data_IF_465006579739
#
_entry.id   IF_465006579739
#
_cell.length_a   1.000
_cell.length_b   1.000
_cell.length_c   1.000
_cell.angle_alpha   90.00
_cell.angle_beta   90.00
_cell.angle_gamma   90.00
#
_symmetry.space_group_name_H-M   'P 1'
#
loop_
_entity.id
_entity.type
_entity.pdbx_description
1 polymer ?
#
# COMPACT_ATOMS: atom_id res chain seq x y z
N UNK A 1 -45.47 -25.03 -6.57
CA UNK A 1 -45.01 -23.73 -5.94
C UNK A 1 -45.05 -23.71 -4.21
N UNK A 2 -43.60 -24.96 -3.92
CA UNK A 2 -43.37 -24.53 -2.35
C UNK A 2 -42.06 -25.02 -2.40
N UNK A 3 -40.89 -24.26 -2.23
CA UNK A 3 -39.49 -23.47 -2.05
C UNK A 3 -39.29 -22.83 -2.31
N UNK A 4 -39.62 -21.79 -1.21
CA UNK A 4 -38.41 -20.63 -1.54
C UNK A 4 -38.27 -20.20 0.20
N UNK A 5 -39.23 -20.42 0.77
CA UNK A 5 -39.44 -20.19 2.25
C UNK A 5 -38.27 -20.32 3.71
N UNK A 6 -38.05 -21.66 3.28
CA UNK A 6 -36.52 -22.21 3.58
C UNK A 6 -35.52 -21.35 4.38
N UNK A 7 -35.04 -20.91 2.94
CA UNK A 7 -33.53 -20.14 3.27
C UNK A 7 -33.47 -19.38 3.70
N UNK A 8 -34.44 -18.23 3.17
CA UNK A 8 -34.29 -16.91 4.50
C UNK A 8 -34.32 -16.85 5.71
N UNK A 9 -35.37 -18.32 6.48
CA UNK A 9 -35.13 -18.44 7.78
C UNK A 9 -34.14 -19.08 8.20
N UNK A 10 -33.50 -19.83 7.73
CA UNK A 10 -31.81 -20.67 7.76
C UNK A 10 -31.05 -19.34 8.39
N UNK A 11 -30.82 -18.95 6.73
CA UNK A 11 -30.01 -17.52 6.88
C UNK A 11 -30.09 -16.20 8.56
N UNK A 12 -31.80 -16.39 8.68
CA UNK A 12 -31.58 -16.03 9.66
C UNK A 12 -31.92 -15.82 11.20
N UNK A 13 -32.54 -17.38 11.22
CA UNK A 13 -31.24 -17.99 12.80
C UNK A 13 -29.95 -17.96 12.50
N UNK A 14 -29.31 -18.78 11.79
CA UNK A 14 -27.98 -18.52 11.99
C UNK A 14 -27.01 -17.00 11.76
N UNK A 15 -27.59 -15.71 11.50
CA UNK A 15 -27.21 -14.32 12.34
C UNK A 15 -27.84 -13.88 13.63
N UNK A 16 -29.20 -14.40 14.36
CA UNK A 16 -29.66 -14.34 15.19
C UNK A 16 -28.14 -15.05 16.21
N UNK A 17 -28.27 -16.24 15.82
CA UNK A 17 -27.52 -17.17 16.75
C UNK A 17 -25.76 -16.92 16.61
N UNK A 18 -24.85 -15.84 15.43
CA UNK A 18 -23.75 -15.29 15.44
C UNK A 18 -23.97 -13.94 16.41
N UNK A 19 -25.07 -13.00 16.51
CA UNK A 19 -25.26 -12.07 17.47
C UNK A 19 -25.43 -12.26 18.54
N UNK A 20 -26.27 -13.48 19.06
CA UNK A 20 -26.15 -13.68 20.62
C UNK A 20 -24.73 -14.27 21.06
N UNK A 21 -23.72 -15.25 20.37
CA UNK A 21 -22.61 -15.51 20.53
C UNK A 21 -22.20 -14.02 20.64
N UNK A 22 -21.88 -12.80 20.12
CA UNK A 22 -21.35 -12.02 19.70
C UNK A 22 -21.40 -11.10 20.87
N UNK A 23 -22.73 -10.82 21.72
CA UNK A 23 -23.44 -10.38 22.68
C UNK A 23 -22.85 -11.16 23.92
N UNK A 24 -22.72 -12.57 23.94
CA UNK A 24 -21.88 -13.71 25.32
C UNK A 24 -20.58 -12.82 25.50
N UNK A 25 -19.89 -12.94 24.36
CA UNK A 25 -18.43 -12.72 24.38
C UNK A 25 -18.46 -11.39 24.98
N UNK A 26 -18.73 -9.96 24.53
CA UNK A 26 -19.03 -8.55 24.84
C UNK A 26 -19.35 -8.64 26.23
N UNK A 27 -20.42 -9.98 27.04
CA UNK A 27 -20.53 -9.36 28.24
C UNK A 27 -19.49 -10.30 29.05
N UNK A 28 -18.58 -11.33 28.66
CA UNK A 28 -17.48 -11.78 29.29
C UNK A 28 -16.43 -11.00 29.40
N UNK A 29 -16.38 -10.00 28.69
CA UNK A 29 -15.17 -8.89 28.50
C UNK A 29 -15.19 -7.79 29.75
N UNK A 30 -16.70 -7.31 29.42
CA UNK A 30 -16.92 -6.39 30.67
C UNK A 30 -17.37 -6.77 31.93
N UNK A 31 -17.52 -7.56 31.86
CA UNK A 31 -18.71 -8.40 33.37
C UNK A 31 -17.26 -9.05 33.89
N UNK A 32 -16.12 -8.43 34.96
CA UNK A 32 -15.39 -9.40 35.35
C UNK A 32 -15.75 -10.14 36.94
N UNK A 33 -16.15 -11.82 36.32
CA UNK A 33 -16.61 -12.79 37.12
C UNK A 33 -16.31 -13.89 36.79
N UNK A 34 -14.99 -14.51 36.94
CA UNK A 34 -14.62 -15.63 36.78
C UNK A 34 -14.48 -16.44 37.89
N UNK A 35 -14.68 -17.29 38.44
CA UNK A 35 -14.74 -18.08 39.51
C UNK A 35 -13.31 -18.59 39.65
N UNK A 36 -12.61 -18.77 40.89
CA UNK A 36 -10.93 -18.45 41.16
C UNK A 36 -10.77 -19.73 41.39
N UNK A 37 -11.37 -21.14 40.20
CA UNK A 37 -10.23 -22.44 40.76
C UNK A 37 -9.58 -22.43 39.25
N UNK A 38 -8.25 -23.12 40.12
CA UNK A 38 -7.23 -23.26 39.41
C UNK A 38 -7.66 -24.56 38.13
N UNK A 39 -7.51 -23.77 37.02
CA UNK A 39 -7.99 -24.70 36.02
C UNK A 39 -5.94 -25.46 35.20
N UNK A 40 -5.85 -26.73 34.80
CA UNK A 40 -4.31 -26.97 33.79
C UNK A 40 -4.65 -25.87 32.78
N UNK A 41 -3.34 -25.19 32.32
CA UNK A 41 -3.20 -24.45 31.09
C UNK A 41 -2.87 -25.20 29.72
N UNK A 42 -3.82 -25.03 28.77
CA UNK A 42 -2.94 -25.48 27.36
C UNK A 42 -1.63 -24.26 27.21
N UNK A 43 -1.09 -25.06 26.64
CA UNK A 43 0.68 -24.07 26.14
C UNK A 43 -0.30 -23.56 24.80
N UNK A 44 0.13 -22.84 24.49
CA UNK A 44 -0.62 -21.87 23.62
C UNK A 44 -0.02 -21.97 22.39
N UNK A 45 1.64 -22.77 22.24
CA UNK A 45 2.32 -22.44 21.14
C UNK A 45 1.99 -24.35 20.63
N UNK A 46 1.70 -24.92 21.55
CA UNK A 46 1.60 -26.47 20.90
C UNK A 46 0.64 -27.20 21.32
N UNK A 47 -0.05 -26.86 22.31
CA UNK A 47 -1.39 -27.15 22.80
C UNK A 47 -0.99 -28.31 23.44
N UNK A 48 0.03 -28.87 24.30
CA UNK A 48 0.29 -29.83 25.39
C UNK A 48 -0.44 -29.12 26.63
N UNK A 49 -0.98 -29.87 27.70
CA UNK A 49 -1.02 -29.90 28.92
C UNK A 49 -0.12 -29.16 29.83
N UNK A 50 -0.60 -27.99 30.57
CA UNK A 50 0.65 -27.35 31.48
C UNK A 50 0.16 -27.30 32.97
N UNK A 51 0.99 -27.59 33.49
CA UNK A 51 0.67 -27.61 35.04
C UNK A 51 0.10 -25.36 35.64
N UNK A 52 -0.54 -25.63 36.64
CA UNK A 52 -1.18 -24.38 36.70
C UNK A 52 0.06 -23.16 37.29
N UNK A 53 1.13 -23.70 37.74
CA UNK A 53 2.37 -22.66 38.28
C UNK A 53 3.64 -22.78 37.09
N UNK A 54 3.26 -23.65 36.21
CA UNK A 54 4.54 -23.63 35.04
C UNK A 54 4.71 -22.17 33.86
N UNK A 55 5.55 -21.43 34.27
CA UNK A 55 6.25 -20.63 33.25
C UNK A 55 6.92 -20.87 31.91
N UNK A 56 6.82 -22.24 31.93
CA UNK A 56 7.69 -22.45 30.44
C UNK A 56 7.20 -23.59 30.30
N UNK A 57 6.01 -24.05 29.14
CA UNK A 57 5.91 -25.32 28.36
C UNK A 57 6.49 -26.19 28.70
N UNK A 58 7.10 -27.37 29.26
CA UNK A 58 7.75 -28.52 29.15
C UNK A 58 7.87 -29.21 27.67
N UNK A 59 7.02 -29.13 27.04
CA UNK A 59 7.32 -29.37 25.93
C UNK A 59 7.93 -29.22 24.80
N UNK A 60 7.27 -27.61 24.86
CA UNK A 60 8.17 -26.40 23.70
C UNK A 60 9.38 -25.64 24.08
N UNK A 61 9.44 -25.26 25.75
CA UNK A 61 9.85 -24.42 26.14
C UNK A 61 9.50 -22.82 26.00
N UNK A 62 8.02 -22.80 25.86
CA UNK A 62 7.49 -21.19 25.66
C UNK A 62 7.09 -20.92 26.68
N UNK A 63 7.49 -19.78 26.86
CA UNK A 63 7.22 -18.91 28.01
C UNK A 63 5.77 -18.24 27.93
N UNK A 64 4.80 -19.32 28.95
CA UNK A 64 3.48 -19.07 29.45
C UNK A 64 3.83 -17.75 30.06
N UNK A 65 4.09 -16.59 30.59
CA UNK A 65 3.72 -15.41 30.95
C UNK A 65 4.15 -14.53 29.82
N UNK A 66 4.56 -14.77 29.33
CA UNK A 66 4.84 -13.48 28.02
C UNK A 66 5.29 -13.89 26.60
N UNK A 67 4.26 -14.71 26.10
CA UNK A 67 4.36 -15.00 24.63
C UNK A 67 3.28 -14.24 23.56
N UNK A 68 3.54 -13.52 22.83
CA UNK A 68 2.88 -13.43 21.47
C UNK A 68 1.76 -13.72 21.83
N UNK A 69 1.86 -15.69 21.44
CA UNK A 69 0.79 -16.64 21.57
C UNK A 69 -0.28 -16.22 22.38
N UNK A 70 -0.06 -15.69 23.54
CA UNK A 70 -0.73 -16.14 24.93
C UNK A 70 -1.45 -14.22 24.52
N UNK A 71 -1.12 -13.44 24.20
CA UNK A 71 -1.38 -11.86 24.19
C UNK A 71 -2.53 -11.99 22.89
N UNK A 72 -2.23 -12.46 21.66
CA UNK A 72 -2.77 -13.29 20.75
C UNK A 72 -4.40 -14.09 21.00
N UNK A 73 -4.04 -15.28 21.59
CA UNK A 73 -5.79 -15.70 21.95
C UNK A 73 -6.11 -15.26 23.27
N UNK A 74 -5.49 -14.47 24.30
CA UNK A 74 -6.91 -13.07 24.50
C UNK A 74 -7.65 -12.63 23.49
N UNK A 75 -7.02 -11.93 22.55
CA UNK A 75 -7.30 -11.23 21.16
C UNK A 75 -8.17 -12.01 20.61
N UNK A 76 -7.60 -12.97 19.74
CA UNK A 76 -8.89 -14.02 19.08
C UNK A 76 -10.12 -15.01 19.54
N UNK A 77 -10.47 -14.27 20.86
CA UNK A 77 -11.81 -14.39 21.44
C UNK A 77 -12.94 -13.53 20.82
N UNK A 78 -11.93 -11.94 20.44
CA UNK A 78 -13.04 -11.22 20.12
C UNK A 78 -13.24 -11.08 18.83
N UNK A 79 -12.73 -12.04 17.97
CA UNK A 79 -12.54 -11.87 16.37
C UNK A 79 -13.12 -13.22 15.87
N UNK A 80 -13.42 -14.47 16.31
CA UNK A 80 -13.83 -16.22 16.81
C UNK A 80 -12.96 -17.30 16.68
N UNK A 81 -13.77 -18.50 17.03
CA UNK A 81 -13.38 -19.47 17.15
C UNK A 81 -12.08 -20.27 16.54
N UNK A 82 -11.28 -19.22 15.28
CA UNK A 82 -9.98 -20.11 15.25
C UNK A 82 -8.92 -19.67 15.39
N UNK A 83 -8.27 -20.73 15.66
CA UNK A 83 -6.71 -20.72 16.39
C UNK A 83 -5.68 -20.34 15.56
N UNK A 84 -6.01 -18.58 15.22
CA UNK A 84 -4.83 -18.01 14.17
C UNK A 84 -4.63 -16.61 14.57
N UNK A 85 -3.70 -17.37 15.75
CA UNK A 85 -2.80 -15.73 16.44
C UNK A 85 -2.14 -15.60 15.46
N UNK A 86 -1.48 -15.37 14.68
CA UNK A 86 -0.32 -14.10 13.95
C UNK A 86 -1.44 -13.85 12.70
N UNK A 87 -2.63 -14.28 12.47
CA UNK A 87 -3.62 -13.61 11.63
C UNK A 87 -4.44 -13.09 11.98
N UNK A 88 -4.59 -13.03 13.33
CA UNK A 88 -5.44 -11.94 14.16
C UNK A 88 -4.50 -10.54 14.65
N UNK A 89 -3.17 -11.17 14.76
CA UNK A 89 -2.15 -10.01 14.88
C UNK A 89 -1.95 -9.09 13.56
N UNK A 90 -1.57 -9.29 12.47
CA UNK A 90 -1.63 -8.81 11.40
C UNK A 90 -3.03 -8.12 10.98
N UNK A 91 -4.21 -8.60 11.74
CA UNK A 91 -5.31 -8.04 11.41
C UNK A 91 -5.27 -7.00 12.04
N UNK A 92 -5.25 -6.90 13.60
CA UNK A 92 -5.24 -6.39 14.36
C UNK A 92 -4.42 -4.85 13.93
N UNK A 93 -2.98 -5.20 13.83
CA UNK A 93 -2.11 -4.05 13.32
C UNK A 93 -2.19 -3.61 11.94
N UNK A 94 -2.89 -4.09 11.16
CA UNK A 94 -3.75 -3.48 9.87
C UNK A 94 -4.71 -2.15 10.56
N UNK A 95 -5.13 -2.76 11.40
CA UNK A 95 -6.38 -1.78 11.87
C UNK A 95 -5.79 -0.55 12.43
N UNK A 96 -4.67 -0.26 13.64
CA UNK A 96 -4.04 0.29 13.98
C UNK A 96 -3.44 1.11 13.06
N UNK A 97 -2.49 0.74 12.14
CA UNK A 97 -2.20 1.13 10.92
C UNK A 97 -2.93 2.50 10.10
N UNK A 98 -4.07 2.44 10.08
CA UNK A 98 -5.05 2.79 9.80
C UNK A 98 -5.62 4.17 10.45
N UNK A 99 -5.82 3.41 11.79
CA UNK A 99 -5.72 4.86 12.63
C UNK A 99 -4.92 5.80 12.50
N UNK A 100 -3.35 5.29 12.83
CA UNK A 100 -2.30 5.80 12.71
C UNK A 100 -2.28 6.65 11.48
N UNK A 101 -2.64 6.46 10.64
CA UNK A 101 -2.75 7.44 9.16
C UNK A 101 -3.81 8.12 9.13
N UNK A 102 -4.45 7.72 9.78
CA UNK A 102 -6.07 8.76 10.21
C UNK A 102 -5.54 10.10 10.80
N UNK A 103 -4.83 9.72 12.00
CA UNK A 103 -3.89 10.84 12.88
C UNK A 103 -3.56 11.26 12.22
N UNK A 104 -2.31 11.24 11.67
CA UNK A 104 -1.36 11.61 10.68
C UNK A 104 -1.61 12.50 9.37
N UNK A 105 -2.93 12.23 8.32
CA UNK A 105 -3.40 13.34 7.87
C UNK A 105 -4.32 13.84 8.61
N UNK A 106 -5.00 13.94 9.85
CA UNK A 106 -5.41 14.92 10.45
C UNK A 106 -4.20 16.05 11.11
N UNK A 107 -3.34 15.64 11.39
CA UNK A 107 -1.89 16.44 11.73
C UNK A 107 -1.59 17.36 10.55
N UNK A 108 -1.63 16.64 9.10
CA UNK A 108 -1.19 17.70 7.98
C UNK A 108 -2.19 18.43 7.43
N UNK A 109 -3.42 18.47 7.83
CA UNK A 109 -4.15 19.51 7.30
C UNK A 109 -4.95 18.85 6.13
N UNK A 110 -4.83 17.75 5.83
CA UNK A 110 -5.40 17.20 4.71
C UNK A 110 -6.96 16.69 5.01
N UNK A 111 -7.53 16.79 4.29
CA UNK A 111 -8.92 16.16 3.69
C UNK A 111 -9.87 15.27 5.07
N UNK A 112 -10.93 16.34 4.75
CA UNK A 112 -12.38 15.73 5.76
C UNK A 112 -13.42 15.57 4.74
N UNK A 113 -14.50 14.16 5.16
CA UNK A 113 -15.23 14.05 3.64
C UNK A 113 -14.80 12.98 3.31
N UNK A 114 -15.89 12.41 2.19
CA UNK A 114 -15.63 11.11 1.37
C UNK A 114 -14.57 10.54 0.91
N UNK A 115 -13.33 11.49 1.05
CA UNK A 115 -11.88 11.63 0.25
C UNK A 115 -11.10 9.85 1.86
N UNK A 116 -11.46 9.87 2.97
CA UNK A 116 -11.31 9.26 3.96
C UNK A 116 -11.62 7.67 2.98
N UNK A 117 -12.74 7.39 2.50
CA UNK A 117 -13.01 6.19 1.59
C UNK A 117 -11.65 6.03 0.19
N UNK A 118 -11.76 6.76 -0.33
CA UNK A 118 -11.26 6.53 -1.48
C UNK A 118 -9.59 6.89 -1.44
N UNK A 119 -9.05 7.57 -0.16
CA UNK A 119 -7.57 8.09 -0.51
C UNK A 119 -7.41 9.03 0.45
N UNK A 120 -5.83 8.05 1.07
CA UNK A 120 -5.25 9.14 2.22
C UNK A 120 -4.06 10.12 1.43
N UNK A 121 -3.51 11.20 2.02
CA UNK A 121 -2.94 11.86 1.82
C UNK A 121 -1.56 10.68 1.41
N UNK A 122 -0.70 11.19 0.14
CA UNK A 122 0.64 10.71 -0.07
C UNK A 122 1.48 10.90 0.84
N UNK A 123 1.73 12.51 1.34
CA UNK A 123 2.42 13.05 2.56
C UNK A 123 2.17 12.17 3.58
N UNK A 124 1.29 11.82 4.33
CA UNK A 124 1.57 11.25 5.48
C UNK A 124 1.42 9.65 5.23
N UNK A 125 1.31 9.02 4.27
CA UNK A 125 1.80 7.60 3.68
C UNK A 125 2.84 7.64 3.40
N UNK A 126 3.79 8.42 2.79
CA UNK A 126 5.48 8.82 2.61
C UNK A 126 5.66 8.66 3.98
N UNK A 127 5.45 9.67 5.00
CA UNK A 127 6.35 9.46 6.60
C UNK A 127 5.64 8.21 7.38
N UNK A 128 4.99 7.92 7.07
CA UNK A 128 3.95 6.12 7.43
C UNK A 128 5.16 5.22 7.04
N UNK A 129 6.12 5.30 5.94
CA UNK A 129 6.97 4.04 5.45
C UNK A 129 6.19 3.58 4.51
N UNK A 130 5.70 3.48 3.23
CA UNK A 130 5.05 3.77 2.30
C UNK A 130 6.24 2.65 1.12
N UNK A 131 6.36 2.23 0.52
CA UNK A 131 7.26 1.73 -0.30
C UNK A 131 7.60 2.86 -1.25
N UNK A 132 8.64 3.02 -1.55
CA UNK A 132 9.13 3.95 -2.51
C UNK A 132 10.28 3.31 -3.83
N UNK A 133 10.28 4.24 -5.06
CA UNK A 133 11.13 3.42 -6.05
C UNK A 133 12.47 3.27 -5.97
N UNK A 134 13.23 1.91 -6.16
CA UNK A 134 14.42 1.45 -5.64
C UNK A 134 15.77 2.44 -5.59
N UNK A 135 16.02 3.13 -6.70
CA UNK A 135 17.00 4.33 -6.13
C UNK A 135 17.40 5.26 -4.93
N UNK A 136 15.59 5.35 -4.21
CA UNK A 136 15.83 6.23 -3.44
C UNK A 136 15.66 5.03 -1.98
N UNK A 137 15.24 4.16 -2.10
CA UNK A 137 15.08 2.87 -0.71
C UNK A 137 16.87 3.33 -1.09
N UNK A 138 17.68 2.66 -1.92
CA UNK A 138 19.10 2.76 -1.73
C UNK A 138 19.96 4.13 -1.39
N UNK A 139 19.75 4.90 -1.97
CA UNK A 139 20.10 6.49 -1.67
C UNK A 139 20.00 6.97 0.09
N UNK A 140 18.32 6.12 0.36
CA UNK A 140 17.86 7.04 1.68
C UNK A 140 18.37 5.79 2.97
N UNK A 141 18.89 4.32 2.76
CA UNK A 141 18.69 3.06 3.46
C UNK A 141 17.81 3.08 3.77
N UNK A 142 16.78 3.18 3.21
CA UNK A 142 15.27 2.92 3.60
C UNK A 142 15.10 1.54 3.28
N UNK A 143 15.32 0.61 3.51
CA UNK A 143 14.91 -0.71 3.57
C UNK A 143 13.83 -1.08 3.96
N UNK A 144 13.48 -0.19 5.07
CA UNK A 144 12.46 -0.53 6.20
C UNK A 144 11.11 -0.78 5.76
N UNK A 145 11.18 0.15 4.68
CA UNK A 145 9.94 1.12 3.87
C UNK A 145 9.06 -0.43 3.32
N UNK A 146 9.90 -1.45 2.73
CA UNK A 146 9.27 -2.46 2.20
C UNK A 146 8.47 -3.61 3.02
N UNK A 147 8.69 -3.11 4.32
CA UNK A 147 7.94 -3.99 5.62
C UNK A 147 7.02 -3.34 6.08
N UNK A 148 7.17 -1.73 5.78
CA UNK A 148 6.31 -1.01 6.32
C UNK A 148 4.75 -0.91 5.92
N UNK A 149 5.34 -1.17 4.48
CA UNK A 149 4.32 -0.42 3.19
C UNK A 149 2.99 -2.03 3.45
N UNK A 150 3.56 -3.09 3.81
CA UNK A 150 2.27 -4.03 4.36
C UNK A 150 1.71 -3.66 4.83
N UNK A 151 1.68 -2.83 6.02
CA UNK A 151 0.10 -2.35 6.97
C UNK A 151 0.13 -1.11 6.70
N UNK A 152 0.18 -0.26 5.42
CA UNK A 152 -0.23 0.78 5.02
C UNK A 152 -1.39 0.56 4.19
N UNK A 153 -2.91 1.50 4.58
CA UNK A 153 -3.86 1.38 3.18
C UNK A 153 -3.79 2.57 2.59
N UNK A 154 -4.45 2.82 1.54
CA UNK A 154 -4.81 3.84 0.59
C UNK A 154 -6.08 4.53 1.23
N UNK A 155 -6.98 3.57 1.85
CA UNK A 155 -8.92 3.88 2.14
C UNK A 155 -9.31 3.14 2.83
N UNK A 156 -10.44 2.92 3.47
CA UNK A 156 -11.32 1.60 3.78
C UNK A 156 -11.58 1.00 2.82
N UNK A 157 -11.91 1.06 1.55
CA UNK A 157 -12.04 -0.07 0.50
C UNK A 157 -10.80 -0.92 0.72
N UNK A 158 -9.42 -0.46 0.57
CA UNK A 158 -8.31 -1.28 0.03
C UNK A 158 -8.87 -1.86 1.55
N UNK A 159 -8.24 -1.43 2.56
CA UNK A 159 -8.23 -2.30 3.78
C UNK A 159 -9.00 -3.28 3.62
N UNK A 160 -10.20 -2.84 3.60
CA UNK A 160 -11.88 -3.93 3.59
C UNK A 160 -11.18 -5.25 2.90
N UNK A 161 -10.99 -5.05 1.57
CA UNK A 161 -10.47 -5.86 0.66
C UNK A 161 -9.27 -6.83 1.47
N UNK A 162 -7.99 -5.95 2.17
CA UNK A 162 -6.95 -6.75 2.19
C UNK A 162 -7.13 -7.68 3.49
N UNK A 163 -8.17 -7.03 4.38
CA UNK A 163 -8.50 -7.78 5.93
C UNK A 163 -9.52 -9.20 5.27
N UNK A 164 -10.32 -8.65 4.51
CA UNK A 164 -11.08 -10.01 3.56
C UNK A 164 -10.29 -11.54 3.35
N UNK A 165 -9.40 -10.77 2.50
CA UNK A 165 -8.68 -11.84 2.17
C UNK A 165 -7.95 -12.34 3.21
N UNK A 166 -7.42 -11.71 4.23
CA UNK A 166 -6.44 -12.22 5.21
C UNK A 166 -7.13 -12.70 5.69
N UNK A 167 -8.39 -12.83 6.21
CA UNK A 167 -8.95 -13.39 7.25
C UNK A 167 -10.04 -14.85 6.18
N UNK A 168 -9.64 -14.92 4.85
CA UNK A 168 -9.98 -16.05 4.22
C UNK A 168 -8.89 -16.86 4.47
N UNK A 169 -7.76 -16.38 4.11
CA UNK A 169 -6.47 -17.36 3.98
C UNK A 169 -5.98 -17.35 4.41
N UNK A 170 -5.07 -16.49 5.64
CA UNK A 170 -4.79 -16.76 6.77
C UNK A 170 -5.01 -17.45 7.65
N UNK A 171 -5.84 -18.13 8.15
CA UNK A 171 -5.99 -19.04 9.04
C UNK A 171 -6.01 -20.32 8.29
N UNK A 172 -6.33 -20.58 7.73
CA UNK A 172 -6.29 -22.37 6.48
C UNK A 172 -4.32 -22.40 6.12
N UNK A 173 -3.74 -21.50 6.45
CA UNK A 173 -2.62 -21.46 6.16
C UNK A 173 -1.58 -21.64 7.39
N UNK A 174 -2.19 -20.46 8.00
CA UNK A 174 -1.17 -20.43 9.45
C UNK A 174 -1.67 -22.21 10.23
N UNK A 175 -3.06 -22.33 10.38
CA UNK A 175 -2.90 -23.89 10.39
C UNK A 175 -2.28 -25.20 9.87
N UNK A 176 -1.79 -24.80 8.57
CA UNK A 176 -1.18 -25.63 7.80
C UNK A 176 0.36 -25.63 8.00
N UNK A 177 1.06 -24.48 7.62
CA UNK A 177 2.39 -24.36 8.48
C UNK A 177 2.94 -24.23 9.58
N UNK A 178 1.98 -23.67 10.26
CA UNK A 178 2.21 -23.06 11.69
C UNK A 178 2.71 -21.63 11.81
N UNK A 179 2.17 -20.83 13.21
CA UNK A 179 2.04 -19.35 13.42
C UNK A 179 3.34 -18.92 12.39
N UNK A 180 4.71 -19.88 12.87
CA UNK A 180 6.18 -19.06 12.84
C UNK A 180 6.44 -19.03 11.25
N UNK A 181 6.11 -20.14 10.64
CA UNK A 181 6.46 -19.85 8.97
C UNK A 181 5.53 -19.00 8.78
N UNK A 182 4.10 -19.25 8.93
CA UNK A 182 3.26 -18.20 8.23
C UNK A 182 3.24 -16.87 8.33
N UNK A 183 4.49 -16.77 9.53
CA UNK A 183 4.81 -15.25 9.33
C UNK A 183 6.29 -14.71 8.82
N UNK A 184 6.95 -15.86 8.97
CA UNK A 184 8.26 -15.60 7.49
C UNK A 184 7.44 -15.92 6.37
N UNK A 185 6.34 -16.59 6.04
CA UNK A 185 6.32 -16.37 4.61
C UNK A 185 5.09 -15.02 4.25
N UNK A 186 4.33 -14.61 5.47
CA UNK A 186 4.04 -13.27 5.17
C UNK A 186 4.85 -12.33 4.96
N UNK A 187 6.17 -12.30 5.77
CA UNK A 187 6.56 -11.06 5.74
C UNK A 187 7.69 -11.30 4.36
N UNK A 188 7.93 -12.18 4.13
CA UNK A 188 9.30 -12.42 2.99
C UNK A 188 8.53 -12.38 1.64
N UNK A 189 6.96 -12.66 1.59
CA UNK A 189 6.60 -12.43 0.19
C UNK A 189 6.01 -10.94 -0.15
N UNK A 190 5.53 -10.52 0.81
CA UNK A 190 5.31 -8.76 1.03
C UNK A 190 6.44 -7.91 0.60
N UNK A 191 7.91 -8.45 1.26
CA UNK A 191 8.65 -7.54 1.10
C UNK A 191 9.28 -7.78 -0.41
N UNK A 192 9.28 -8.81 -0.56
CA UNK A 192 10.20 -9.46 -2.16
C UNK A 192 8.88 -8.42 -2.62
N UNK A 193 7.64 -9.00 -2.59
CA UNK A 193 6.56 -7.91 -3.56
C UNK A 193 7.02 -6.64 -3.95
N UNK A 194 7.31 -5.71 -2.75
CA UNK A 194 7.27 -4.05 -2.48
C UNK A 194 8.82 -3.75 -3.50
N UNK A 195 9.51 -4.92 -2.91
CA UNK A 195 11.58 -4.83 -3.61
C UNK A 195 11.38 -4.95 -5.15
N UNK A 196 10.65 -5.59 -5.63
CA UNK A 196 10.22 -6.19 -7.38
C UNK A 196 9.53 -4.60 -7.60
N UNK A 197 8.46 -4.45 -7.04
CA UNK A 197 7.77 -3.16 -7.36
C UNK A 197 8.38 -1.81 -7.40
N UNK A 198 9.82 -2.12 -6.86
CA UNK A 198 10.06 -0.22 -6.02
C UNK A 198 11.47 -0.64 -7.21
N UNK A 199 11.56 -1.59 -7.85
CA UNK A 199 12.63 -1.75 -9.16
C UNK A 199 11.74 -1.02 -10.34
N UNK A 200 10.48 -1.47 -10.67
CA UNK A 200 9.92 -0.63 -11.09
C UNK A 200 9.38 0.66 -11.21
N UNK A 201 10.32 1.04 -10.47
CA UNK A 201 9.90 2.70 -9.86
C UNK A 201 8.34 3.16 -9.43
N UNK A 202 7.70 2.38 -8.55
CA UNK A 202 6.75 2.27 -8.26
C UNK A 202 6.72 3.13 -6.94
N UNK A 203 5.46 3.95 -6.58
CA UNK A 203 5.04 4.05 -5.01
C UNK A 203 3.93 3.01 -5.03
N UNK A 204 4.40 2.13 -3.68
CA UNK A 204 3.14 1.06 -2.91
C UNK A 204 3.11 1.42 -1.64
N UNK A 205 1.91 0.50 -1.40
CA UNK A 205 1.11 0.02 -0.07
C UNK A 205 0.37 -1.03 -0.51
N UNK A 206 0.16 -1.43 0.90
CA UNK A 206 -1.06 -2.56 0.97
C UNK A 206 -0.64 -4.02 1.26
N UNK A 207 -1.24 -4.67 2.25
CA UNK A 207 -0.99 -6.17 2.46
C UNK A 207 -1.06 -6.85 1.24
N UNK A 208 -1.26 -6.25 0.11
CA UNK A 208 -1.54 -7.47 -0.59
C UNK A 208 -1.23 -8.29 -1.37
N UNK A 209 0.24 -7.71 -1.71
CA UNK A 209 1.41 -8.38 -1.54
C UNK A 209 1.90 -9.83 -1.08
N UNK A 210 1.61 -9.46 0.17
CA UNK A 210 1.63 -10.55 0.75
C UNK A 210 0.75 -12.01 0.99
N UNK A 211 -0.34 -10.96 1.01
CA UNK A 211 -1.71 -11.85 0.53
C UNK A 211 -1.89 -12.92 -0.72
N UNK A 212 -1.46 -12.09 -1.96
CA UNK A 212 -0.72 -13.11 -2.86
C UNK A 212 0.20 -13.73 -2.73
N UNK A 213 1.02 -13.42 -1.88
CA UNK A 213 2.27 -14.86 -1.43
C UNK A 213 1.52 -15.99 -1.10
N UNK A 214 0.75 -15.50 0.02
CA UNK A 214 -0.31 -16.74 1.01
C UNK A 214 -1.30 -17.29 -0.60
N UNK A 215 -2.03 -16.67 -1.32
CA UNK A 215 -2.50 -17.62 -2.39
C UNK A 215 -1.61 -17.97 -3.24
N UNK A 216 -0.26 -17.69 -3.51
CA UNK A 216 0.70 -18.87 -3.80
C UNK A 216 1.30 -19.38 -3.68
N UNK A 217 1.62 -19.73 -1.85
CA UNK A 217 1.65 -21.01 -1.30
C UNK A 217 0.59 -21.32 -1.27
N UNK A 218 -0.54 -21.29 -1.39
CA UNK A 218 -2.29 -22.59 -1.34
C UNK A 218 -1.80 -23.13 -2.93
N UNK A 219 -1.79 -22.23 -3.79
CA UNK A 219 -1.43 -22.55 -5.30
C UNK A 219 -0.46 -23.71 -5.19
N UNK A 220 0.57 -24.00 -4.77
CA UNK A 220 1.46 -24.88 -4.82
C UNK A 220 1.58 -25.83 -3.86
N UNK A 221 0.59 -25.93 -2.86
CA UNK A 221 0.21 -26.87 -2.07
C UNK A 221 -1.10 -27.85 -3.33
N UNK A 222 -2.02 -27.29 -3.58
CA UNK A 222 -2.82 -27.90 -4.65
C UNK A 222 -1.95 -28.40 -5.54
N UNK A 223 -1.01 -28.49 -6.09
CA UNK A 223 -0.26 -28.64 -7.17
C UNK A 223 0.53 -29.96 -6.77
N UNK A 224 0.98 -30.01 -5.00
CA UNK A 224 1.26 -31.23 -4.13
C UNK A 224 0.56 -32.37 -3.85
N UNK A 225 -0.53 -32.03 -3.53
CA UNK A 225 -1.77 -32.39 -3.37
C UNK A 225 -2.48 -32.76 -4.31
N UNK A 226 -3.23 -34.30 -4.73
CA UNK A 226 -4.24 -35.02 -5.81
C UNK A 226 -5.62 -34.61 -5.36
N UNK A 227 -6.68 -34.91 -6.16
CA UNK A 227 -8.31 -34.74 -5.84
C UNK A 227 -8.47 -34.20 -6.51
N UNK A 228 -10.36 -34.23 -6.74
CA UNK A 228 -10.99 -33.71 -7.52
C UNK A 228 -11.13 -31.96 -6.75
N UNK A 229 -11.03 -32.22 -5.43
CA UNK A 229 -11.15 -30.99 -4.71
C UNK A 229 -10.14 -30.01 -4.65
N UNK A 230 -9.10 -30.15 -4.53
CA UNK A 230 -7.45 -29.72 -4.97
C UNK A 230 -7.77 -29.13 -6.62
N UNK A 231 -7.64 -29.87 -7.53
CA UNK A 231 -8.31 -29.58 -9.06
C UNK A 231 -9.32 -28.19 -8.65
N UNK A 232 -10.51 -28.55 -7.81
CA UNK A 232 -11.46 -26.95 -8.18
C UNK A 232 -10.80 -26.02 -7.37
N UNK A 233 -9.84 -26.43 -6.31
CA UNK A 233 -9.80 -25.29 -5.40
C UNK A 233 -8.57 -24.05 -5.89
N UNK A 234 -7.59 -24.61 -6.82
CA UNK A 234 -7.00 -24.42 -7.88
C UNK A 234 -7.33 -23.55 -9.02
N UNK A 235 -8.22 -24.01 -9.72
CA UNK A 235 -9.05 -23.44 -10.62
C UNK A 235 -9.79 -22.20 -10.03
N UNK A 236 -10.57 -22.15 -8.83
CA UNK A 236 -10.67 -20.92 -8.31
C UNK A 236 -9.86 -19.87 -8.07
N UNK A 237 -8.57 -20.30 -7.80
CA UNK A 237 -7.42 -19.11 -7.29
C UNK A 237 -7.15 -18.91 -8.21
N UNK A 238 -6.50 -19.57 -9.46
CA UNK A 238 -6.53 -19.26 -10.70
C UNK A 238 -6.65 -17.96 -11.01
N UNK A 239 -8.67 -18.73 -11.15
CA UNK A 239 -9.51 -17.59 -11.65
C UNK A 239 -9.21 -16.30 -11.11
N UNK A 240 -9.18 -16.38 -9.35
CA UNK A 240 -9.65 -14.96 -8.63
C UNK A 240 -8.19 -13.99 -8.99
N UNK A 241 -7.24 -14.75 -9.16
CA UNK A 241 -5.95 -14.14 -9.45
C UNK A 241 -5.75 -13.51 -11.10
N UNK A 242 -6.33 -14.24 -11.67
CA UNK A 242 -6.60 -13.40 -13.61
C UNK A 242 -7.51 -12.40 -13.18
N UNK A 243 -8.88 -12.55 -12.70
CA UNK A 243 -9.55 -11.41 -12.68
C UNK A 243 -8.90 -10.42 -11.26
N UNK A 244 -8.02 -10.71 -10.60
CA UNK A 244 -7.49 -9.27 -10.27
C UNK A 244 -6.40 -8.49 -10.71
N UNK A 245 -5.34 -9.36 -11.62
CA UNK A 245 -4.82 -9.13 -12.24
C UNK A 245 -5.21 -8.16 -14.13
N UNK A 246 -6.23 -8.13 -14.28
CA UNK A 246 -7.20 -8.01 -15.32
C UNK A 246 -8.01 -6.53 -14.37
N UNK A 247 -8.35 -6.66 -13.57
CA UNK A 247 -8.92 -5.18 -12.38
C UNK A 247 -7.38 -4.24 -12.69
N UNK A 248 -6.57 -4.90 -12.04
CA UNK A 248 -4.94 -3.93 -11.50
C UNK A 248 -4.53 -3.47 -13.40
N UNK A 249 -4.51 -4.10 -14.30
CA UNK A 249 -4.08 -3.60 -15.75
C UNK A 249 -5.05 -2.57 -16.56
N UNK A 250 -6.91 -3.04 -15.79
CA UNK A 250 -7.73 -1.72 -16.40
C UNK A 250 -7.55 -0.28 -15.91
N UNK A 251 -6.76 -0.20 -15.03
CA UNK A 251 -6.53 1.03 -13.78
C UNK A 251 -7.92 1.51 -13.59
N UNK A 252 -8.97 0.86 -13.58
CA UNK A 252 -10.37 0.89 -12.68
C UNK A 252 -9.90 1.21 -11.09
N UNK A 253 -8.79 0.86 -10.70
CA UNK A 253 -8.48 0.43 -9.26
C UNK A 253 -7.14 0.81 -9.48
N UNK A 254 -6.43 1.89 -7.88
CA UNK A 254 -4.97 1.93 -8.40
C UNK A 254 -4.48 0.85 -7.64
N UNK A 255 -3.96 -0.46 -8.24
CA UNK A 255 -3.47 -1.84 -7.83
C UNK A 255 -2.01 -2.00 -8.42
N UNK A 256 -1.22 -2.13 -7.75
CA UNK A 256 0.52 -2.55 -8.18
C UNK A 256 0.36 -4.32 -8.15
N UNK A 257 0.04 -4.05 -9.71
CA UNK A 257 0.36 -5.76 -10.63
C UNK A 257 1.93 -6.24 -10.41
N UNK A 258 3.07 -5.45 -10.31
CA UNK A 258 4.36 -5.73 -9.76
C UNK A 258 4.53 -6.63 -8.07
N UNK A 259 4.10 -5.75 -7.28
CA UNK A 259 3.77 -6.36 -5.88
C UNK A 259 3.04 -7.65 -6.09
N UNK A 260 2.19 -7.72 -6.50
CA UNK A 260 1.31 -8.43 -6.71
C UNK A 260 1.78 -9.78 -7.47
N UNK A 261 2.44 -10.03 -8.80
CA UNK A 261 2.82 -10.96 -8.90
C UNK A 261 3.95 -11.19 -8.68
N UNK A 262 4.84 -10.76 -8.10
CA UNK A 262 5.91 -10.99 -7.35
C UNK A 262 5.55 -11.56 -6.31
N UNK A 263 5.03 -11.40 -5.37
CA UNK A 263 4.68 -11.80 -3.84
C UNK A 263 3.68 -13.80 -3.93
N UNK A 264 3.14 -13.27 -5.08
CA UNK A 264 2.15 -14.67 -5.92
C UNK A 264 3.32 -15.28 -6.10
N UNK A 265 4.23 -15.62 -6.97
CA UNK A 265 5.44 -15.79 -7.20
C UNK A 265 6.29 -16.53 -5.90
N UNK A 266 6.73 -15.89 -5.47
CA UNK A 266 7.75 -15.84 -4.07
C UNK A 266 6.92 -16.78 -3.59
N UNK A 267 5.40 -16.36 -2.79
CA UNK A 267 4.64 -18.00 -2.16
C UNK A 267 4.61 -18.84 -2.76
N UNK A 268 4.38 -18.78 -4.42
CA UNK A 268 4.51 -20.83 -5.30
C UNK A 268 5.34 -20.86 -4.42
N UNK A 269 7.14 -20.63 -4.72
CA UNK A 269 8.63 -21.30 -4.32
C UNK A 269 8.50 -21.50 -2.99
N UNK A 270 8.00 -20.61 -2.09
CA UNK A 270 8.09 -21.19 -0.82
C UNK A 270 7.36 -22.20 -0.27
N UNK A 271 5.80 -22.11 -0.92
CA UNK A 271 5.04 -23.33 -0.86
C UNK A 271 5.57 -24.71 -1.41
N UNK A 272 6.38 -24.64 -1.99
CA UNK A 272 7.12 -25.72 -2.96
C UNK A 272 8.31 -26.34 -2.10
N UNK A 273 8.96 -25.55 -1.09
CA UNK A 273 10.13 -25.46 -0.68
C UNK A 273 9.72 -26.21 0.95
N UNK A 274 8.76 -25.50 1.33
CA UNK A 274 8.31 -26.20 2.63
C UNK A 274 7.55 -27.39 2.41
N UNK A 275 7.98 -28.20 3.40
CA UNK A 275 6.40 -28.99 3.98
C UNK A 275 4.94 -28.35 4.00
N UNK A 276 4.14 -29.18 3.56
CA UNK A 276 2.70 -28.91 3.46
C UNK A 276 2.17 -29.02 4.66
N UNK A 277 2.90 -28.98 6.10
CA UNK A 277 2.40 -29.47 6.90
C UNK A 277 3.33 -28.86 8.33
N UNK A 278 2.35 -28.75 9.65
CA UNK A 278 3.38 -28.39 10.79
C UNK A 278 4.87 -29.00 11.17
N UNK A 279 5.18 -28.74 11.62
CA UNK A 279 6.77 -28.68 11.98
C UNK A 279 6.85 -30.03 13.43
N UNK A 280 7.09 -31.13 12.61
CA UNK A 280 6.43 -32.20 13.31
C UNK A 280 7.88 -32.35 14.66
N UNK A 281 9.04 -32.76 14.35
CA UNK A 281 10.57 -32.98 15.37
C UNK A 281 10.95 -31.77 15.93
N UNK A 282 11.51 -32.01 16.78
CA UNK A 282 12.30 -30.47 17.38
C UNK A 282 13.28 -29.61 16.14
N UNK A 283 13.89 -30.22 15.68
CA UNK A 283 14.55 -29.30 14.46
C UNK A 283 13.97 -28.80 13.47
N UNK A 284 12.92 -29.42 13.10
CA UNK A 284 11.56 -28.44 12.07
C UNK A 284 11.33 -27.01 12.86
N UNK A 285 10.83 -27.44 14.34
CA UNK A 285 10.14 -26.22 15.04
C UNK A 285 11.25 -25.78 15.22
N UNK A 286 12.60 -26.01 15.96
CA UNK A 286 13.75 -24.87 15.98
C UNK A 286 14.00 -24.16 14.73
N UNK A 287 13.97 -24.78 13.77
CA UNK A 287 14.15 -23.78 12.39
C UNK A 287 12.96 -22.50 12.14
N UNK A 288 11.88 -23.72 12.32
CA UNK A 288 10.18 -22.98 11.82
C UNK A 288 10.42 -21.00 13.43
N UNK A 289 10.59 -21.90 14.62
CA UNK A 289 10.42 -20.99 15.49
C UNK A 289 11.82 -19.66 15.19
N UNK A 290 12.88 -19.75 14.27
CA UNK A 290 14.13 -19.16 14.00
C UNK A 290 13.73 -18.15 12.81
N UNK A 291 13.16 -18.87 11.81
CA UNK A 291 12.20 -17.79 10.62
C UNK A 291 11.15 -17.25 11.37
N UNK A 292 10.34 -17.25 12.24
CA UNK A 292 9.26 -16.34 12.69
C UNK A 292 10.13 -15.38 13.53
N UNK A 293 10.71 -15.65 14.44
CA UNK A 293 11.87 -14.47 15.36
C UNK A 293 12.54 -13.61 14.44
N UNK A 294 12.88 -14.16 12.94
CA UNK A 294 13.62 -13.69 12.16
C UNK A 294 12.64 -12.34 11.24
N UNK A 295 11.65 -13.05 11.28
CA UNK A 295 10.64 -11.81 10.58
C UNK A 295 9.86 -10.97 11.83
N UNK A 296 9.52 -11.31 13.16
CA UNK A 296 9.14 -10.72 13.56
C UNK A 296 10.22 -9.36 13.93
N UNK A 297 11.23 -9.75 14.28
CA UNK A 297 12.13 -8.47 14.25
C UNK A 297 12.50 -8.17 13.56
N UNK A 298 12.33 -8.32 12.22
CA UNK A 298 12.15 -7.13 10.86
C UNK A 298 11.15 -6.67 10.57
N UNK A 299 10.04 -6.95 11.38
CA UNK A 299 8.75 -6.11 11.48
C UNK A 299 9.16 -4.94 12.59
N UNK A 300 9.64 -5.13 13.58
CA UNK A 300 9.56 -4.30 14.63
C UNK A 300 10.52 -3.30 14.44
N UNK A 301 12.34 -3.87 13.93
CA UNK A 301 12.91 -2.79 13.28
C UNK A 301 12.53 -2.26 12.53
N UNK A 302 11.95 -2.26 11.61
CA UNK A 302 11.21 -1.40 10.34
C UNK A 302 10.44 -0.32 10.89
N UNK A 303 8.98 -0.76 11.73
CA UNK A 303 8.50 0.18 12.48
C UNK A 303 9.37 1.17 13.47
N UNK A 304 10.22 0.68 14.31
CA UNK A 304 11.05 1.63 15.19
C UNK A 304 12.05 2.36 14.08
N UNK A 305 12.49 1.88 12.98
CA UNK A 305 13.18 2.89 12.00
C UNK A 305 11.92 3.74 11.31
N UNK A 306 10.92 3.57 11.19
CA UNK A 306 10.07 4.38 10.68
C UNK A 306 9.41 5.49 11.86
N UNK A 307 9.69 5.21 12.67
CA UNK A 307 8.97 6.18 14.43
C UNK A 307 10.69 7.53 14.08
N UNK A 308 11.89 6.84 14.11
CA UNK A 308 12.90 7.58 14.28
C UNK A 308 13.04 8.82 12.50
N UNK A 309 12.39 7.55 11.43
CA UNK A 309 12.53 8.62 10.48
C UNK A 309 11.22 9.19 10.42
N UNK A 310 10.23 9.29 11.18
CA UNK A 310 8.90 9.91 10.88
C UNK A 310 9.09 11.98 10.74
N UNK A 311 10.10 12.01 11.08
CA UNK A 311 9.95 13.64 11.28
C UNK A 311 11.03 14.34 10.17
N UNK A 312 11.73 13.23 9.33
CA UNK A 312 13.04 13.34 8.26
C UNK A 312 12.27 14.36 7.31
N UNK A 313 12.67 15.67 7.00
CA UNK A 313 12.70 16.54 5.59
C UNK A 313 11.90 15.59 4.79
N UNK A 314 10.99 16.13 3.68
CA UNK A 314 10.56 15.39 2.92
C UNK A 314 11.39 15.60 1.64
N UNK A 315 11.65 14.66 0.72
CA UNK A 315 11.99 14.64 -0.40
C UNK A 315 11.93 15.96 -1.27
N UNK A 316 13.19 17.24 -1.24
CA UNK A 316 12.94 18.67 -1.84
C UNK A 316 12.56 19.48 -0.67
N UNK A 317 11.83 19.42 0.35
CA UNK A 317 12.54 20.29 1.47
C UNK A 317 13.79 21.02 1.81
N UNK A 318 14.01 21.99 1.25
CA UNK A 318 15.21 22.67 2.14
C UNK A 318 15.24 23.02 3.60
N UNK A 319 16.24 21.82 4.09
CA UNK A 319 16.81 22.43 5.60
C UNK A 319 17.45 23.87 5.18
N UNK A 320 16.68 24.77 5.26
CA UNK A 320 17.55 25.74 5.46
C UNK A 320 17.49 26.16 7.28
N UNK A 321 19.15 26.10 7.48
CA UNK A 321 19.79 25.79 8.83
C UNK A 321 20.29 24.64 9.16
N UNK A 322 21.70 23.68 9.35
CA UNK A 322 22.57 23.36 10.13
C UNK A 322 24.11 23.23 9.16
N UNK A 323 24.77 23.65 9.88
CA UNK A 323 25.89 23.27 9.16
C UNK A 323 26.75 22.39 9.88
N UNK A 324 26.36 20.94 9.78
CA UNK A 324 27.06 19.95 9.80
C UNK A 324 26.51 18.39 8.62
N UNK A 325 26.74 18.51 7.17
CA UNK A 325 27.27 17.50 6.71
C UNK A 325 28.17 17.98 5.37
N UNK A 326 29.37 18.14 5.59
CA UNK A 326 30.75 17.89 4.46
C UNK A 326 30.84 16.28 4.12
N UNK A 327 29.89 15.92 3.23
CA UNK A 327 30.32 14.70 2.42
C UNK A 327 29.32 14.07 0.94
N UNK A 328 28.31 14.98 1.39
CA UNK A 328 26.97 13.95 0.80
C UNK A 328 26.49 15.22 -0.76
N UNK A 329 27.56 16.02 -1.11
CA UNK A 329 27.14 17.54 -1.70
C UNK A 329 27.40 16.99 -3.57
N UNK A 330 27.95 15.99 -3.98
CA UNK A 330 28.41 15.54 -5.14
C UNK A 330 27.34 15.04 -6.25
N UNK A 331 26.33 14.50 -6.05
CA UNK A 331 25.24 13.83 -7.04
C UNK A 331 24.35 14.69 -7.15
N UNK A 332 24.10 15.58 -6.07
CA UNK A 332 22.61 16.30 -5.86
C UNK A 332 22.17 17.64 -6.56
N UNK A 333 23.44 18.42 -7.16
CA UNK A 333 23.67 19.33 -7.95
C UNK A 333 22.60 19.92 -9.45
N UNK A 334 22.26 18.65 -9.58
CA UNK A 334 21.67 19.18 -10.94
C UNK A 334 20.68 18.60 -11.56
N UNK A 335 19.60 18.42 -10.23
CA UNK A 335 18.35 18.34 -10.68
C UNK A 335 17.86 19.14 -9.34
N UNK A 336 17.66 20.54 -9.63
CA UNK A 336 17.02 21.39 -9.19
C UNK A 336 15.35 21.67 -9.83
N UNK A 337 14.63 20.68 -9.74
CA UNK A 337 13.57 21.07 -9.89
C UNK A 337 12.74 22.22 -9.61
N UNK A 338 12.97 23.12 -10.43
CA UNK A 338 12.68 24.77 -10.13
C UNK A 338 10.93 24.33 -9.85
N UNK A 339 10.81 24.94 -8.87
CA UNK A 339 9.08 24.96 -8.74
C UNK A 339 8.76 25.63 -9.79
N UNK A 340 7.44 25.27 -10.41
CA UNK A 340 6.30 26.09 -11.05
C UNK A 340 5.41 26.57 -10.79
N UNK A 341 6.50 27.65 -10.92
CA UNK A 341 5.99 28.98 -10.02
C UNK A 341 4.59 29.15 -11.03
N UNK A 342 3.51 30.43 -10.34
CA UNK A 342 2.47 30.76 -11.16
C UNK A 342 3.39 31.79 -11.96
N UNK A 343 2.90 32.34 -13.65
CA UNK A 343 3.18 32.64 -14.70
C UNK A 343 4.74 32.34 -14.89
N UNK A 344 5.17 30.86 -14.86
CA UNK A 344 5.87 30.17 -15.53
C UNK A 344 5.42 29.84 -17.32
N UNK A 345 5.73 29.74 -17.93
CA UNK A 345 5.47 29.12 -19.47
C UNK A 345 5.68 27.87 -19.28
N UNK A 346 4.47 26.97 -19.69
CA UNK A 346 4.22 25.26 -19.33
C UNK A 346 4.25 24.59 -20.34
N UNK A 347 4.45 23.23 -20.53
CA UNK A 347 3.78 22.23 -21.24
C UNK A 347 2.74 21.63 -20.39
N UNK A 348 1.39 21.25 -20.57
CA UNK A 348 0.68 20.98 -19.47
C UNK A 348 0.72 19.48 -20.78
N UNK A 349 0.76 18.47 -20.43
CA UNK A 349 0.34 17.02 -20.93
C UNK A 349 -1.19 16.57 -20.39
N UNK A 350 -2.05 16.34 -21.10
CA UNK A 350 -3.52 15.71 -20.55
C UNK A 350 -3.45 14.36 -21.03
N UNK A 351 -4.64 13.51 -20.75
CA UNK A 351 -5.27 11.98 -20.94
C UNK A 351 -6.93 12.54 -20.61
N UNK A 352 -7.32 11.50 -21.56
CA UNK A 352 -8.80 11.34 -21.78
C UNK A 352 -8.67 12.14 -22.70
N UNK A 353 -9.04 13.11 -23.84
CA UNK A 353 -8.22 12.50 -24.85
C UNK A 353 -6.62 12.78 -24.20
N UNK A 354 -5.83 12.56 -25.01
CA UNK A 354 -4.37 13.36 -24.81
C UNK A 354 -3.85 13.82 -25.95
N UNK A 355 -3.44 15.44 -25.03
CA UNK A 355 -3.49 16.44 -25.40
C UNK A 355 -2.55 17.14 -24.87
N UNK A 356 -1.81 18.48 -25.37
CA UNK A 356 -0.70 19.15 -25.03
C UNK A 356 -1.21 20.78 -24.94
N UNK A 357 -1.19 21.20 -24.34
CA UNK A 357 -1.17 22.69 -23.75
C UNK A 357 -0.28 23.35 -23.68
N UNK A 358 0.23 24.46 -23.87
CA UNK A 358 1.52 25.01 -24.35
C UNK A 358 0.96 26.64 -23.55
N UNK A 359 1.49 27.66 -23.20
CA UNK A 359 1.11 28.75 -22.29
C UNK A 359 1.65 29.13 -21.20
N UNK A 360 1.31 30.16 -20.41
CA UNK A 360 1.56 31.00 -19.30
C UNK A 360 0.66 29.75 -17.66
N UNK A 361 0.99 29.50 -16.82
CA UNK A 361 0.57 28.74 -15.69
C UNK A 361 -0.10 30.09 -14.83
N UNK A 362 -1.09 30.45 -14.48
CA UNK A 362 -2.05 31.04 -13.99
C UNK A 362 -1.92 30.71 -12.26
N UNK A 363 -2.47 29.42 -11.92
CA UNK A 363 -2.52 28.58 -11.02
C UNK A 363 -2.61 27.25 -11.30
N UNK A 364 -2.03 26.79 -9.83
CA UNK A 364 -2.18 25.32 -9.77
C UNK A 364 -2.49 24.85 -7.99
N UNK A 365 -3.40 23.74 -8.06
CA UNK A 365 -4.17 23.96 -6.79
C UNK A 365 -4.79 22.36 -7.06
N UNK A 366 -4.93 21.26 -5.69
CA UNK A 366 -5.60 20.15 -5.77
C UNK A 366 -6.84 20.22 -6.86
N UNK A 367 -7.88 20.96 -7.13
CA UNK A 367 -8.80 20.53 -8.01
C UNK A 367 -8.16 20.66 -9.27
N UNK A 368 -7.01 21.79 -9.86
CA UNK A 368 -7.01 21.47 -11.55
C UNK A 368 -5.96 22.84 -11.44
N UNK A 369 -5.71 23.08 -12.81
CA UNK A 369 -4.66 23.67 -13.29
C UNK A 369 -5.57 25.07 -14.19
N UNK A 370 -5.18 25.64 -13.85
CA UNK A 370 -5.14 27.07 -14.72
C UNK A 370 -4.28 27.79 -15.50
N UNK A 371 -4.68 27.69 -16.86
CA UNK A 371 -3.45 28.24 -17.79
C UNK A 371 -3.95 29.44 -18.76
N UNK A 372 -2.98 30.02 -19.14
CA UNK A 372 -3.54 31.34 -20.35
C UNK A 372 -2.51 30.50 -21.56
N UNK A 373 -3.71 29.72 -22.58
CA UNK A 373 -2.68 28.75 -23.47
C UNK A 373 -3.15 28.19 -24.39
N UNK A 374 -3.12 27.45 -25.57
CA UNK A 374 -3.37 26.69 -26.76
C UNK A 374 -3.14 25.30 -27.05
N UNK A 375 -4.12 24.68 -27.30
CA UNK A 375 -3.38 23.23 -28.12
C UNK A 375 -2.22 23.54 -28.61
N UNK A 376 -1.33 22.70 -28.15
CA UNK A 376 0.36 22.76 -28.94
C UNK A 376 0.28 22.32 -30.55
N UNK A 377 -0.58 21.56 -31.02
CA UNK A 377 -1.00 21.47 -32.58
C UNK A 377 -1.15 22.54 -33.07
N UNK A 378 -2.09 23.77 -32.38
CA UNK A 378 -2.55 25.21 -33.00
C UNK A 378 -1.70 26.21 -32.93
N UNK A 379 -0.33 25.49 -32.19
CA UNK A 379 0.79 26.65 -32.45
C UNK A 379 1.38 27.08 -33.52
N UNK A 380 1.70 26.78 -34.80
CA UNK A 380 1.92 27.10 -36.12
C UNK A 380 0.70 28.24 -36.91
N UNK A 381 -0.49 27.72 -35.89
CA UNK A 381 -1.79 28.40 -37.08
C UNK A 381 -2.06 29.99 -35.81
N UNK A 382 -1.66 30.02 -34.83
CA UNK A 382 -1.94 31.14 -34.11
C UNK A 382 -0.61 31.94 -34.33
N UNK A 383 0.88 31.69 -34.57
CA UNK A 383 1.35 32.17 -35.34
C UNK A 383 1.55 33.19 -36.33
N UNK A 384 1.10 32.59 -37.10
CA UNK A 384 0.35 32.52 -38.85
C UNK A 384 -0.57 34.13 -38.67
N UNK A 385 -2.03 33.63 -37.44
CA UNK A 385 -2.52 34.91 -37.18
C UNK A 385 -2.05 35.75 -36.32
N UNK A 386 -1.00 36.11 -35.72
CA UNK A 386 -0.28 37.04 -35.13
C UNK A 386 -0.10 38.09 -36.20
N UNK A 387 0.92 37.44 -37.09
CA UNK A 387 2.09 38.04 -38.38
C UNK A 387 1.11 38.84 -39.73
N UNK A 388 -0.16 38.22 -39.69
CA UNK A 388 -1.00 38.56 -40.26
C UNK A 388 -1.50 39.83 -40.68
N UNK A 389 -0.90 41.27 -41.91
CA UNK A 389 -1.19 42.41 -41.57
C UNK A 389 -2.27 43.42 -41.11
N UNK A 390 -3.43 42.69 -41.86
CA UNK A 390 -4.64 42.83 -41.16
C UNK A 390 -5.50 42.26 -39.61
N UNK A 391 -4.97 41.44 -39.30
CA UNK A 391 -5.03 40.72 -37.86
C UNK A 391 -5.59 41.38 -36.72
N UNK A 392 -7.15 40.48 -36.50
CA UNK A 392 -7.38 41.54 -35.01
C UNK A 392 -6.06 40.68 -33.97
N UNK A 393 -5.57 41.52 -32.64
CA UNK A 393 -4.91 41.35 -32.04
C UNK A 393 -5.86 40.07 -31.13
N UNK A 394 -5.03 38.79 -31.17
CA UNK A 394 -5.47 37.52 -30.53
C UNK A 394 -4.51 37.27 -29.61
N UNK A 395 -5.34 37.44 -28.45
CA UNK A 395 -5.11 36.84 -27.20
C UNK A 395 -5.15 35.01 -26.93
N UNK A 396 -4.25 34.80 -25.85
CA UNK A 396 -4.51 33.52 -25.31
C UNK A 396 -5.78 33.06 -24.60
N UNK A 397 -6.46 32.26 -24.82
CA UNK A 397 -7.96 32.11 -23.66
C UNK A 397 -7.23 31.27 -22.36
N UNK A 398 -7.69 31.58 -21.74
CA UNK A 398 -7.89 30.82 -20.15
C UNK A 398 -8.67 29.90 -20.20
N UNK A 399 -7.97 28.67 -19.89
CA UNK A 399 -8.34 27.27 -19.66
C UNK A 399 -8.02 26.22 -18.27
N UNK A 400 -9.17 26.13 -17.75
CA UNK A 400 -8.90 25.53 -16.22
C UNK A 400 -9.04 23.99 -16.56
N UNK A 401 -8.08 22.83 -16.62
CA UNK A 401 -8.14 21.94 -16.42
C UNK A 401 -7.81 21.37 -15.15
N UNK A 402 -9.28 20.13 -14.76
CA UNK A 402 -9.41 19.09 -13.33
C UNK A 402 -7.89 18.43 -13.36
N UNK A 403 -7.39 18.29 -12.35
CA UNK A 403 -6.15 17.53 -12.09
C UNK A 403 -6.10 15.90 -12.38
N UNK A 404 -7.19 15.47 -12.93
CA UNK A 404 -7.71 14.26 -12.83
C UNK A 404 -7.69 14.29 -14.06
N UNK A 405 -7.55 15.40 -14.75
CA UNK A 405 -7.23 15.25 -16.58
C UNK A 405 -5.58 15.44 -16.67
N UNK A 406 -4.77 15.92 -15.72
CA UNK A 406 -3.47 16.25 -16.10
C UNK A 406 -2.48 15.21 -15.87
N UNK A 407 -1.62 14.59 -16.93
CA UNK A 407 -0.91 13.74 -16.60
C UNK A 407 0.67 14.27 -16.12
N UNK A 408 1.10 15.51 -17.01
CA UNK A 408 2.33 15.96 -16.54
C UNK A 408 2.42 17.90 -16.72
N UNK A 409 3.12 18.09 -16.08
CA UNK A 409 3.23 20.16 -16.12
C UNK A 409 5.01 19.95 -15.93
N UNK A 410 5.55 20.37 -17.62
CA UNK A 410 6.75 20.88 -17.37
C UNK A 410 7.03 22.23 -18.16
N UNK A 411 7.91 22.47 -17.50
CA UNK A 411 8.94 23.60 -17.63
C UNK A 411 8.82 23.95 -19.54
N UNK A 412 8.74 24.99 -20.11
CA UNK A 412 9.06 25.18 -21.42
C UNK A 412 10.57 25.83 -21.19
N UNK A 413 11.56 24.78 -21.43
CA UNK A 413 13.00 24.57 -21.60
C UNK A 413 13.39 24.35 -22.54
N UNK A 414 14.75 24.66 -23.11
CA UNK A 414 15.11 23.96 -24.28
C UNK A 414 16.00 22.76 -23.90
N UNK A 415 15.72 21.98 -24.38
CA UNK A 415 16.57 20.55 -24.09
C UNK A 415 18.04 19.66 -25.37
N UNK A 416 18.65 20.26 -24.87
CA UNK A 416 20.07 20.27 -25.59
C UNK A 416 20.04 21.38 -26.90
N UNK A 417 20.17 20.98 -28.33
CA UNK A 417 20.06 21.62 -29.66
C UNK A 417 18.23 21.86 -29.63
N UNK A 418 17.63 21.45 -29.02
CA UNK A 418 16.05 21.61 -29.07
C UNK A 418 15.38 22.70 -28.27
N UNK A 419 15.27 24.09 -29.65
CA UNK A 419 14.48 25.22 -28.38
C UNK A 419 13.23 24.94 -27.62
N UNK A 420 13.12 25.64 -27.01
CA UNK A 420 11.87 25.92 -26.12
C UNK A 420 10.88 26.38 -27.06
N UNK A 421 9.38 26.43 -26.78
CA UNK A 421 8.39 26.40 -27.56
C UNK A 421 8.15 28.27 -27.44
N UNK A 422 8.47 28.65 -26.29
CA UNK A 422 8.67 30.32 -25.98
C UNK A 422 10.28 30.53 -26.73
N UNK A 423 11.21 30.45 -27.09
CA UNK A 423 11.90 30.04 -28.05
C UNK A 423 11.77 30.28 -29.21
N UNK A 424 10.95 29.38 -29.76
CA UNK A 424 10.48 29.35 -30.96
C UNK A 424 9.21 30.68 -31.33
N UNK A 425 8.83 30.52 -30.46
CA UNK A 425 7.55 31.78 -30.40
C UNK A 425 8.39 33.36 -30.76
N UNK A 426 9.54 33.31 -29.53
CA UNK A 426 10.03 34.67 -29.78
C UNK A 426 11.22 34.84 -31.36
N UNK A 427 11.33 33.98 -31.38
CA UNK A 427 11.73 33.56 -33.22
C UNK A 427 11.01 34.08 -34.02
N UNK A 428 9.75 33.81 -34.17
CA UNK A 428 8.74 33.88 -35.13
C UNK A 428 8.59 35.72 -35.09
N UNK A 429 7.87 36.13 -33.58
CA UNK A 429 7.01 37.12 -32.95
C UNK A 429 8.16 38.00 -32.67
N UNK A 430 9.70 37.99 -32.64
CA UNK A 430 10.10 39.06 -32.18
C UNK A 430 10.38 39.73 -30.86
N UNK A 431 9.49 39.09 -30.00
CA UNK A 431 9.02 39.00 -28.34
C UNK A 431 8.67 37.57 -27.88
N UNK A 432 9.00 37.58 -26.36
CA UNK A 432 8.59 36.69 -25.87
C UNK A 432 7.05 36.48 -25.50
N UNK A 433 6.74 35.33 -25.07
CA UNK A 433 5.16 35.20 -24.85
C UNK A 433 4.85 35.85 -23.69
N UNK A 434 5.94 36.09 -22.06
CA UNK A 434 5.25 36.85 -21.80
C UNK A 434 5.01 38.42 -22.59
N UNK A 435 5.98 38.99 -22.62
CA UNK A 435 6.22 39.77 -22.88
C UNK A 435 4.51 40.64 -24.05
N UNK A 436 4.22 39.36 -25.02
CA UNK A 436 3.12 39.57 -25.45
C UNK A 436 2.00 39.41 -25.08
N UNK A 437 2.01 38.59 -23.76
CA UNK A 437 0.57 38.58 -23.36
C UNK A 437 0.41 39.91 -22.26
N UNK A 438 1.26 40.29 -21.76
CA UNK A 438 1.52 41.93 -20.81
C UNK A 438 0.90 42.93 -21.79
N UNK A 439 0.28 42.84 -23.20
CA UNK A 439 -0.38 43.70 -23.88
C UNK A 439 -1.78 43.65 -23.81
N UNK A 440 -2.33 42.29 -23.16
CA UNK A 440 -3.75 41.64 -22.85
C UNK A 440 -4.13 41.88 -21.26
N UNK A 441 -3.20 42.11 -20.41
CA UNK A 441 -3.32 42.25 -18.79
C UNK A 441 -3.98 43.60 -18.37
#
# INVERSE_FOLDING_TARGET
MRGSQGGELALSYEWQRRLERWKSTMRGFFGGGGSNQPRPQICPACGALVGISATRCHECGTNLRFSLAALSKKFSGVFGEHEAPVTTTLLIANIIMLGVSWMALAATGGGGGLSILWGLSGVAQYRLGMSIPLPYLLEGHEWWRVVTAMFLHGGLLHIGFNMMALMQFGPAIEELYGSARYLFIYVLTGAFGFLVSAGFGNFSLGASGALLGLVGVMLAVTTKRGGAYMRDLRSRLISSVVILFVLGFSHLMAMDNYAHGAGLAAGFVLGKIFADRQPMNSGERKRAYALGWLAGLIVVASFVLMFIHYRDPLPGESTQSSPVAGKSRLLYTEYKAQPVDPHSIVVVSLHSPKEKVWGELLDINPSGVTLRGIDLNSFDHFIRQINEPDGERIGLPTIFFPMNRVERISLDEPTGSIPSMNELFARKIGRSLSDYLAQFA
#
